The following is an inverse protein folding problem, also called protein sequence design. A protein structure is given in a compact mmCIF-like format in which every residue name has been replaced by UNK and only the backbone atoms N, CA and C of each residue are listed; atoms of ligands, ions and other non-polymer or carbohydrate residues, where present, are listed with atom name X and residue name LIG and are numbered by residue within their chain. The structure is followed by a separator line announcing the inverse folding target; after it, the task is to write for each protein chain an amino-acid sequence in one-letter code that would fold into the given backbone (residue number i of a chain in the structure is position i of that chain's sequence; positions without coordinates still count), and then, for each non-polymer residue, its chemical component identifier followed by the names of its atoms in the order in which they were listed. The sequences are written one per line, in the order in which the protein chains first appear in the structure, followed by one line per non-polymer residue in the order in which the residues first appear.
data_IF_439552456516
#
_entry.id   IF_439552456516
#
_cell.length_a   1.000
_cell.length_b   1.000
_cell.length_c   1.000
_cell.angle_alpha   90.00
_cell.angle_beta   90.00
_cell.angle_gamma   90.00
#
_symmetry.space_group_name_H-M   'P 1'
#
loop_
_entity.id
_entity.type
_entity.pdbx_description
1 polymer ?
#
# COMPACT_ATOMS: atom_id res chain seq x y z
N UNK A 1 -13.37 -2.14 -20.55
CA UNK A 1 -12.99 -1.66 -18.87
C UNK A 1 -11.29 -2.04 -19.30
N UNK A 2 -10.24 -1.39 -18.92
CA UNK A 2 -9.07 -2.43 -19.11
C UNK A 2 -8.74 -3.22 -18.21
N UNK A 3 -8.53 -4.63 -17.99
CA UNK A 3 -8.57 -5.61 -17.33
C UNK A 3 -7.26 -5.53 -15.67
N UNK A 4 -6.31 -4.48 -16.28
CA UNK A 4 -5.69 -4.40 -15.39
C UNK A 4 -6.28 -3.44 -13.70
N UNK A 5 -7.66 -2.57 -13.88
CA UNK A 5 -8.56 -2.58 -13.44
C UNK A 5 -9.03 -3.57 -12.04
N UNK A 6 -9.50 -4.67 -12.52
CA UNK A 6 -9.99 -5.99 -12.36
C UNK A 6 -8.90 -6.03 -11.41
N UNK A 7 -7.84 -6.68 -11.56
CA UNK A 7 -6.38 -7.10 -10.79
C UNK A 7 -6.55 -6.70 -10.04
N UNK A 8 -6.04 -5.28 -9.98
CA UNK A 8 -6.13 -4.54 -8.80
C UNK A 8 -7.11 -4.30 -7.80
N UNK A 9 -8.36 -4.70 -8.17
CA UNK A 9 -9.62 -4.80 -7.32
C UNK A 9 -9.36 -6.28 -6.69
N UNK A 10 -8.85 -7.02 -7.15
CA UNK A 10 -8.96 -8.75 -6.62
C UNK A 10 -7.92 -8.36 -5.65
N UNK A 11 -7.07 -7.98 -5.91
CA UNK A 11 -6.07 -8.06 -5.19
C UNK A 11 -6.09 -7.36 -3.55
N UNK A 12 -6.89 -6.07 -3.71
CA UNK A 12 -6.98 -5.27 -2.88
C UNK A 12 -8.39 -5.98 -1.88
N UNK A 13 -9.38 -6.83 -2.92
CA UNK A 13 -10.25 -7.39 -1.73
C UNK A 13 -9.67 -8.65 -0.84
N UNK A 14 -8.54 -8.92 -1.91
CA UNK A 14 -8.08 -10.16 -0.61
C UNK A 14 -7.14 -9.49 0.38
N UNK A 15 -6.38 -8.44 -0.23
CA UNK A 15 -5.62 -7.54 1.19
C UNK A 15 -6.39 -7.05 2.35
N UNK A 16 -7.72 -6.50 1.84
CA UNK A 16 -8.32 -5.61 2.71
C UNK A 16 -8.94 -6.81 4.03
N UNK A 17 -9.61 -7.93 3.13
CA UNK A 17 -10.28 -9.23 4.08
C UNK A 17 -8.83 -9.80 5.21
N UNK A 18 -7.38 -9.60 4.67
CA UNK A 18 -6.65 -10.20 4.92
C UNK A 18 -6.16 -9.40 6.14
N UNK A 19 -5.98 -8.18 6.36
CA UNK A 19 -5.61 -7.07 6.89
C UNK A 19 -6.77 -7.15 8.09
N UNK A 20 -7.83 -6.87 7.57
CA UNK A 20 -9.31 -6.98 8.52
C UNK A 20 -9.66 -7.99 9.66
N UNK A 21 -9.27 -8.74 9.18
CA UNK A 21 -8.69 -10.27 9.96
C UNK A 21 -8.08 -10.61 10.78
N UNK A 22 -6.99 -9.83 10.77
CA UNK A 22 -5.46 -9.54 11.40
C UNK A 22 -6.46 -8.95 12.40
N UNK A 23 -6.94 -7.75 12.17
CA UNK A 23 -7.94 -7.11 13.62
C UNK A 23 -8.36 -7.49 14.10
N UNK A 24 -9.27 -8.24 14.16
CA UNK A 24 -10.56 -8.94 14.91
C UNK A 24 -9.91 -9.79 15.56
N UNK A 25 -8.70 -11.02 14.60
CA UNK A 25 -8.20 -12.12 15.37
C UNK A 25 -7.51 -11.92 16.48
N UNK A 26 -6.84 -10.98 16.46
CA UNK A 26 -5.74 -10.46 17.85
C UNK A 26 -4.65 -11.84 17.64
N UNK A 27 -4.57 -12.86 17.07
CA UNK A 27 -3.97 -13.98 17.73
C UNK A 27 -2.89 -14.55 16.57
N UNK A 28 -2.37 -15.42 16.79
CA UNK A 28 -0.61 -15.95 16.13
C UNK A 28 -1.82 -16.33 14.35
N UNK A 29 -3.05 -16.54 14.42
CA UNK A 29 -3.74 -16.41 12.78
C UNK A 29 -3.57 -15.31 12.21
N UNK A 30 -3.48 -14.11 13.25
CA UNK A 30 -3.32 -12.88 12.64
C UNK A 30 -1.94 -12.79 12.26
N UNK A 31 -1.39 -12.94 12.83
CA UNK A 31 0.43 -12.99 12.31
C UNK A 31 0.92 -13.42 11.11
N UNK A 32 -0.17 -14.57 10.58
CA UNK A 32 -0.04 -15.60 9.71
C UNK A 32 -0.17 -14.84 8.34
N UNK A 33 -1.30 -13.89 8.81
CA UNK A 33 -2.03 -13.03 7.34
C UNK A 33 -1.43 -11.97 7.05
N UNK A 34 -0.59 -11.27 7.63
CA UNK A 34 0.39 -10.14 7.40
C UNK A 34 1.10 -10.04 5.99
N UNK A 35 1.92 -10.87 5.93
CA UNK A 35 2.50 -11.05 4.41
C UNK A 35 1.70 -10.83 3.40
N UNK A 36 0.94 -11.75 3.44
CA UNK A 36 -0.46 -11.79 2.33
C UNK A 36 -1.11 -10.36 2.09
N UNK A 37 -1.21 -9.54 3.06
CA UNK A 37 -2.35 -8.51 3.48
C UNK A 37 -1.39 -7.10 3.01
N UNK A 38 0.25 -7.11 3.29
CA UNK A 38 0.96 -6.03 2.83
C UNK A 38 1.35 -6.20 1.31
N UNK A 39 1.61 -7.63 1.03
CA UNK A 39 1.74 -7.40 -0.36
C UNK A 39 1.09 -7.20 -1.40
N UNK A 40 -0.52 -7.77 -0.91
CA UNK A 40 -1.67 -7.77 -2.31
C UNK A 40 -1.90 -6.17 -2.18
N UNK A 41 -1.80 -5.65 -0.86
CA UNK A 41 -2.62 -3.98 -0.90
C UNK A 41 -1.18 -3.19 -1.65
N UNK A 42 0.02 -3.67 -1.81
CA UNK A 42 1.49 -3.24 -2.23
C UNK A 42 0.95 -3.20 -3.80
N UNK A 43 0.84 -4.51 -4.39
CA UNK A 43 0.75 -4.37 -5.90
C UNK A 43 -0.73 -4.06 -6.46
N UNK A 44 -2.03 -4.02 -5.57
CA UNK A 44 -3.09 -3.80 -5.37
C UNK A 44 -2.99 -1.70 -6.18
N UNK A 45 -1.94 -1.18 -4.93
CA UNK A 45 -1.64 0.67 -5.42
C UNK A 45 -0.75 0.47 -6.53
N UNK A 46 0.01 -0.86 -6.68
CA UNK A 46 1.12 -0.50 -8.27
C UNK A 46 0.24 -0.93 -9.24
N UNK A 47 -0.78 -1.73 -9.37
CA UNK A 47 -1.56 -1.52 -10.00
C UNK A 47 -2.56 -0.39 -10.81
N UNK A 48 -3.36 -0.18 -9.77
CA UNK A 48 -3.84 1.10 -10.19
C UNK A 48 -3.16 2.43 -10.53
N UNK A 49 -2.08 2.38 -9.96
CA UNK A 49 -1.23 3.69 -10.86
C UNK A 49 -0.51 3.51 -11.54
N UNK A 50 -0.52 2.07 -12.22
CA UNK A 50 -0.05 1.58 -13.79
C UNK A 50 -1.37 2.03 -14.41
N UNK A 51 -2.46 1.30 -14.04
CA UNK A 51 -3.49 1.74 -14.61
C UNK A 51 -4.12 3.87 -14.82
N UNK A 52 -3.97 4.23 -13.87
CA UNK A 52 -4.13 5.42 -14.43
C UNK A 52 -3.06 6.43 -15.16
N UNK A 53 -1.69 6.08 -15.60
CA UNK A 53 -1.01 6.05 -16.06
C UNK A 53 -1.40 5.72 -17.74
N UNK A 54 -2.07 4.29 -17.73
CA UNK A 54 -2.11 3.99 -19.06
C UNK A 54 -3.83 5.03 -19.47
N UNK A 55 -4.20 5.19 -18.40
CA UNK A 55 -5.95 5.97 -19.01
C UNK A 55 -5.77 7.45 -19.51
N UNK A 56 -4.43 7.95 -18.63
CA UNK A 56 -4.21 9.57 -18.35
C UNK A 56 -3.21 9.68 -19.43
N UNK A 57 -2.28 9.38 -20.34
CA UNK A 57 -0.74 9.29 -20.95
C UNK A 57 -1.23 8.46 -22.24
N UNK A 58 -1.93 7.26 -22.20
CA UNK A 58 -1.70 6.26 -23.19
C UNK A 58 -0.40 5.42 -23.05
N UNK A 59 0.38 5.54 -22.00
CA UNK A 59 2.00 5.17 -21.76
C UNK A 59 1.93 3.85 -20.93
N UNK A 60 2.61 3.17 -21.22
CA UNK A 60 2.58 2.02 -20.14
C UNK A 60 3.74 2.14 -19.59
N UNK A 61 3.81 2.27 -17.87
CA UNK A 61 4.60 2.73 -17.12
C UNK A 61 5.34 1.42 -16.68
N UNK A 62 6.63 1.88 -16.42
CA UNK A 62 7.53 -0.04 -16.08
C UNK A 62 7.94 0.12 -14.88
N UNK A 63 7.99 -0.62 -13.96
CA UNK A 63 8.98 -0.79 -12.21
C UNK A 63 7.67 -0.65 -11.43
N UNK A 64 8.13 -0.68 -10.11
CA UNK A 64 7.04 -1.52 -8.90
C UNK A 64 7.45 -0.31 -8.05
N UNK A 65 8.09 0.80 -7.80
CA UNK A 65 8.66 1.58 -7.12
C UNK A 65 7.36 2.65 -6.91
N UNK A 66 6.53 2.34 -5.89
CA UNK A 66 4.96 3.24 -5.56
C UNK A 66 5.39 4.87 -5.39
N UNK A 67 6.01 5.23 -5.23
CA UNK A 67 6.53 6.74 -4.81
C UNK A 67 6.97 7.13 -6.14
N UNK A 68 7.82 6.46 -7.04
CA UNK A 68 8.02 6.67 -8.42
C UNK A 68 6.86 6.73 -9.19
N UNK A 69 6.18 5.66 -9.33
CA UNK A 69 4.29 5.82 -10.28
C UNK A 69 3.89 6.56 -9.59
N UNK A 70 3.58 7.22 -8.49
CA UNK A 70 3.05 8.57 -7.88
C UNK A 70 3.43 9.94 -8.80
N UNK A 71 4.62 10.13 -8.49
CA UNK A 71 5.82 11.27 -8.22
C UNK A 71 5.28 11.74 -9.91
N UNK A 72 5.20 10.75 -11.23
CA UNK A 72 5.19 10.45 -12.44
C UNK A 72 4.03 11.29 -12.95
N UNK A 73 2.92 10.82 -11.96
CA UNK A 73 1.70 11.69 -12.36
C UNK A 73 1.12 13.25 -12.74
N UNK A 74 0.47 13.70 -13.16
CA UNK A 74 0.52 15.30 -13.78
C UNK A 74 0.00 16.02 -11.98
N UNK A 75 0.20 17.11 -12.10
CA UNK A 75 0.20 18.22 -10.80
C UNK A 75 -1.19 18.02 -10.46
N UNK A 76 -2.44 17.94 -11.59
CA UNK A 76 -3.75 17.71 -11.28
C UNK A 76 -3.97 16.58 -10.81
N UNK A 77 -3.52 15.60 -11.22
CA UNK A 77 -4.12 14.18 -10.26
C UNK A 77 -3.34 13.68 -9.19
N UNK A 78 -2.33 14.31 -8.91
CA UNK A 78 -2.14 13.98 -7.82
C UNK A 78 -2.18 14.92 -6.60
N UNK A 79 -2.61 16.52 -6.95
CA UNK A 79 -3.28 16.96 -5.85
C UNK A 79 -4.88 16.97 -5.57
N UNK A 80 -5.48 15.92 -6.84
CA UNK A 80 -6.88 15.27 -6.18
C UNK A 80 -6.90 14.04 -5.71
N UNK A 81 -5.83 13.23 -5.77
CA UNK A 81 -5.26 12.28 -4.94
C UNK A 81 -4.94 12.43 -3.22
N UNK A 82 -3.95 13.79 -3.38
CA UNK A 82 -3.63 13.83 -1.82
C UNK A 82 -4.82 14.56 -0.90
N UNK A 83 -5.91 15.43 -1.83
CA UNK A 83 -6.79 15.92 -1.19
C UNK A 83 -7.78 14.75 -0.82
N UNK A 84 -8.06 13.63 -1.56
CA UNK A 84 -8.86 12.79 -1.30
C UNK A 84 -8.38 11.69 -0.13
N UNK A 85 -6.58 11.69 -0.11
CA UNK A 85 -6.42 10.57 0.91
C UNK A 85 -6.36 11.19 2.37
N UNK A 86 -6.35 12.45 2.23
CA UNK A 86 -6.58 13.31 3.10
C UNK A 86 -8.15 13.49 4.24
N UNK A 87 -8.80 13.83 3.37
CA UNK A 87 -10.17 13.36 3.42
C UNK A 87 -10.24 12.28 4.18
N UNK A 88 -10.43 11.15 3.17
CA UNK A 88 -10.15 9.36 3.60
C UNK A 88 -9.76 9.32 5.32
N UNK A 89 -8.57 9.75 5.20
CA UNK A 89 -8.04 9.67 6.64
C UNK A 89 -9.08 10.46 7.87
N UNK A 90 -9.33 11.46 8.04
CA UNK A 90 -10.12 11.90 8.65
C UNK A 90 -11.64 11.64 8.97
N UNK A 91 -11.87 10.38 8.05
CA UNK A 91 -13.16 10.33 8.01
C UNK A 91 -13.38 8.77 8.38
N UNK A 92 -12.06 8.06 7.52
CA UNK A 92 -12.34 6.59 8.08
C UNK A 92 -11.50 6.04 9.19
N UNK A 93 -11.39 6.39 10.20
CA UNK A 93 -10.48 6.18 11.28
C UNK A 93 -11.09 5.35 11.78
N UNK A 94 -9.88 4.18 12.01
CA UNK A 94 -10.18 2.89 12.40
C UNK A 94 -10.74 2.00 12.09
N UNK A 95 -10.97 1.87 10.44
CA UNK A 95 -11.32 0.81 9.80
C UNK A 95 -10.29 -0.10 9.78
N UNK A 96 -8.97 -0.35 9.66
CA UNK A 96 -7.79 -0.60 9.82
C UNK A 96 -6.69 -0.30 10.70
N UNK A 97 -5.76 -1.15 10.86
CA UNK A 97 -5.27 -0.97 11.81
C UNK A 97 -3.81 -1.24 11.67
N UNK A 98 -2.92 -0.20 11.87
CA UNK A 98 -1.06 -0.32 11.80
C UNK A 98 -0.70 -1.40 13.02
N UNK A 99 0.38 -2.02 12.08
CA UNK A 99 1.27 -3.39 12.62
C UNK A 99 2.64 -2.99 12.58
N UNK A 100 3.57 -3.74 13.39
CA UNK A 100 4.77 -3.67 13.74
C UNK A 100 5.03 -5.05 13.99
N UNK A 101 5.75 -5.05 12.62
CA UNK A 101 6.53 -7.26 12.99
C UNK A 101 8.06 -6.57 13.65
N UNK A 102 8.32 -7.39 14.48
CA UNK A 102 9.86 -7.30 14.77
C UNK A 102 10.66 -8.79 14.38
N UNK A 103 11.26 -8.65 13.12
CA UNK A 103 12.21 -9.48 13.15
C UNK A 103 13.36 -9.48 13.80
N UNK A 104 14.04 -10.52 15.25
CA UNK A 104 15.39 -10.57 15.70
C UNK A 104 16.23 -11.29 14.75
N UNK A 105 17.01 -11.06 14.60
CA UNK A 105 18.15 -11.50 14.14
C UNK A 105 19.13 -11.78 15.11
N UNK A 106 20.07 -12.58 15.87
CA UNK A 106 21.12 -13.17 16.64
C UNK A 106 20.60 -12.23 18.36
N UNK A 107 19.72 -11.80 18.61
CA UNK A 107 19.52 -11.06 20.09
C UNK A 107 19.59 -9.98 19.72
N UNK A 108 19.80 -9.22 18.68
CA UNK A 108 20.08 -7.80 18.98
C UNK A 108 19.11 -6.71 18.39
N UNK A 109 18.36 -5.80 19.23
CA UNK A 109 17.47 -4.56 18.66
C UNK A 109 17.21 -4.46 17.83
N UNK A 110 16.21 -4.14 17.20
CA UNK A 110 16.43 -3.27 15.88
C UNK A 110 16.50 -1.44 16.12
N UNK A 111 17.39 -1.08 15.58
CA UNK A 111 18.02 0.59 15.52
C UNK A 111 17.04 1.45 15.12
N UNK A 112 16.36 0.82 13.97
CA UNK A 112 15.50 1.87 13.21
C UNK A 112 13.89 1.28 12.89
N UNK A 113 13.27 2.38 13.05
CA UNK A 113 12.07 2.59 12.97
C UNK A 113 11.39 3.35 11.76
N UNK A 114 10.56 3.08 10.86
CA UNK A 114 10.47 3.54 9.79
C UNK A 114 8.95 3.87 9.88
N UNK A 115 9.30 5.37 10.01
CA UNK A 115 7.94 6.47 10.37
C UNK A 115 7.09 6.75 9.47
N UNK A 116 5.45 6.59 8.88
CA UNK A 116 5.17 6.79 7.50
C UNK A 116 4.14 7.96 7.76
N UNK A 117 4.56 9.23 8.70
CA UNK A 117 3.81 10.76 8.91
C UNK A 117 2.96 10.90 7.40
N UNK A 118 3.52 10.82 6.31
CA UNK A 118 2.67 11.54 5.07
C UNK A 118 2.32 10.71 4.23
N UNK A 119 1.65 11.06 2.93
CA UNK A 119 1.67 10.02 1.67
C UNK A 119 2.96 9.85 0.76
N UNK A 120 3.84 10.98 0.75
CA UNK A 120 5.00 10.25 0.41
C UNK A 120 6.21 9.68 1.27
N UNK A 121 6.03 9.67 2.23
CA UNK A 121 6.81 9.33 3.21
C UNK A 121 6.54 7.60 3.32
N UNK A 122 4.88 7.47 3.51
CA UNK A 122 3.94 5.83 2.97
C UNK A 122 4.54 5.34 2.02
N UNK A 123 4.26 6.22 0.63
CA UNK A 123 4.90 5.31 -0.50
C UNK A 123 6.66 5.05 -0.68
N UNK A 124 7.35 5.86 0.38
CA UNK A 124 8.17 5.40 -0.22
C UNK A 124 9.17 4.51 1.05
N UNK A 125 8.33 4.53 2.03
CA UNK A 125 9.05 3.12 2.76
C UNK A 125 8.19 1.76 2.33
N UNK A 126 7.17 1.74 1.25
CA UNK A 126 6.58 0.76 0.92
C UNK A 126 7.19 0.43 -0.62
N UNK A 127 7.98 1.15 -1.10
CA UNK A 127 8.36 0.98 -2.53
C UNK A 127 9.01 0.06 -2.66
N UNK A 128 9.62 -0.99 -1.76
CA UNK A 128 10.13 -2.57 -2.03
C UNK A 128 9.04 -3.73 -0.96
N UNK A 129 7.72 -3.25 -0.87
CA UNK A 129 7.53 -4.37 0.32
C UNK A 129 7.27 -5.30 -0.20
N UNK A 130 7.08 -5.68 -1.42
CA UNK A 130 7.29 -7.55 -2.36
C UNK A 130 8.30 -7.82 -1.97
N UNK A 131 9.98 -7.06 -2.54
CA UNK A 131 10.90 -7.52 -1.97
C UNK A 131 11.20 -8.38 -0.33
N UNK A 132 11.38 -7.00 0.47
CA UNK A 132 11.50 -6.72 2.05
C UNK A 132 10.70 -7.54 2.35
N UNK A 133 9.51 -8.09 2.08
CA UNK A 133 8.63 -9.24 2.77
C UNK A 133 8.97 -10.51 2.77
N UNK A 134 9.12 -10.30 1.04
CA UNK A 134 9.54 -11.99 0.56
C UNK A 134 11.07 -12.52 0.89
N UNK A 135 12.00 -11.38 0.97
CA UNK A 135 13.32 -12.18 1.85
C UNK A 135 13.65 -11.59 3.08
N UNK A 136 12.34 -11.54 3.86
CA UNK A 136 12.49 -11.12 5.03
C UNK A 136 13.08 -12.29 6.05
N UNK A 137 13.02 -13.48 5.69
CA UNK A 137 13.89 -14.22 6.60
C UNK A 137 15.65 -14.38 5.87
N UNK A 138 15.80 -14.08 5.06
CA UNK A 138 17.01 -13.94 4.59
C UNK A 138 18.33 -12.91 5.21
N UNK A 139 17.23 -11.81 5.85
CA UNK A 139 18.06 -10.76 6.64
C UNK A 139 19.10 -11.09 7.73
N UNK A 140 19.82 -10.57 7.62
CA UNK A 140 21.21 -10.96 8.77
C UNK A 140 21.29 -9.64 9.74
N UNK A 141 20.39 -8.53 9.92
CA UNK A 141 20.19 -7.78 10.85
C UNK A 141 18.80 -8.19 10.91
N UNK A 142 18.37 -7.49 12.47
CA UNK A 142 17.10 -7.38 13.16
C UNK A 142 16.85 -6.21 12.31
N UNK A 143 15.06 -6.15 12.76
CA UNK A 143 14.46 -5.46 11.39
C UNK A 143 12.95 -5.43 12.00
N UNK A 144 12.50 -3.84 12.47
CA UNK A 144 10.76 -3.80 12.83
C UNK A 144 10.59 -2.93 11.12
N UNK A 145 9.49 -3.62 10.71
CA UNK A 145 8.78 -3.65 9.56
C UNK A 145 7.35 -3.02 10.18
N UNK A 146 6.81 -1.95 9.75
CA UNK A 146 5.65 -1.07 10.35
C UNK A 146 5.25 -0.95 8.91
N UNK A 147 3.44 -1.43 8.69
CA UNK A 147 2.55 -0.87 8.27
C UNK A 147 1.22 -0.24 8.68
N UNK A 148 1.29 0.68 7.66
CA UNK A 148 -0.43 0.70 8.00
C UNK A 148 -1.23 0.94 7.04
N UNK A 149 -2.41 -0.37 7.96
CA UNK A 149 -3.05 -1.07 6.85
C UNK A 149 -4.07 0.22 6.51
N UNK A 150 -4.54 1.03 7.29
CA UNK A 150 -5.38 2.38 7.54
C UNK A 150 -4.79 3.45 5.71
N UNK A 151 -3.84 3.62 6.19
CA UNK A 151 -3.10 4.76 5.29
C UNK A 151 -3.36 4.15 3.82
N UNK A 152 -2.59 2.78 3.88
CA UNK A 152 -2.95 2.29 2.19
C UNK A 152 -4.12 2.01 1.93
N UNK A 153 -5.23 1.36 2.41
CA UNK A 153 -6.28 1.46 1.83
C UNK A 153 -7.30 3.12 1.62
N UNK A 154 -6.69 3.90 2.93
CA UNK A 154 -7.04 5.55 1.99
C UNK A 154 -6.53 5.84 0.48
N UNK A 155 -5.38 5.23 0.59
CA UNK A 155 -4.46 5.71 -1.11
C UNK A 155 -5.42 5.15 -1.91
N UNK A 156 -5.47 3.80 -1.29
CA UNK A 156 -6.06 3.02 -2.48
C UNK A 156 -7.51 3.87 -3.29
N UNK A 157 -7.98 3.81 -1.87
CA UNK A 157 -9.64 4.51 -2.15
C UNK A 157 -9.40 5.58 -2.84
N UNK A 158 -8.29 6.90 -2.83
CA UNK A 158 -8.18 7.63 -3.61
C UNK A 158 -8.18 7.72 -5.29
N UNK A 159 -7.25 6.69 -5.56
CA UNK A 159 -6.90 6.05 -6.87
C UNK A 159 -7.88 6.01 -7.34
N UNK A 160 -8.48 4.71 -6.64
CA UNK A 160 -9.85 4.25 -7.52
C UNK A 160 -11.14 5.74 -7.59
N UNK A 161 -11.37 6.06 -6.73
CA UNK A 161 -11.87 7.77 -7.00
C UNK A 161 -11.74 8.33 -7.87
N UNK A 162 -10.53 8.54 -8.33
CA UNK A 162 -9.72 9.49 -9.25
C UNK A 162 -10.10 8.76 -10.97
N UNK A 163 -9.34 7.20 -10.69
CA UNK A 163 -10.12 6.78 -11.93
C UNK A 163 -11.39 6.69 -12.16
N UNK A 164 -12.51 6.48 -11.33
CA UNK A 164 -13.75 5.94 -11.78
C UNK A 164 -14.39 7.50 -12.37
N UNK A 165 -13.93 8.66 -11.70
CA UNK A 165 -14.03 10.10 -12.08
C UNK A 165 -13.73 10.28 -14.11
N UNK A 166 -12.57 9.95 -14.27
CA UNK A 166 -11.63 9.87 -15.61
C UNK A 166 -12.31 8.92 -16.49
N UNK A 167 -12.86 7.79 -15.93
CA UNK A 167 -13.68 7.16 -16.99
C UNK A 167 -15.27 7.30 -17.23
N UNK A 168 -15.58 7.93 -16.23
CA UNK A 168 -17.49 9.05 -16.12
C UNK A 168 -16.96 9.71 -17.26
N UNK A 169 -15.96 10.58 -17.40
CA UNK A 169 -16.06 11.27 -18.59
C UNK A 169 -15.71 11.08 -19.89
#
# INVERSE_FOLDING_TARGET
MNPIFHFAQGFYDIAYNAAYRNKIDGTEKGFQRLPTAVINFNFSAELYLKGLHTITTKLIINGHELWKLFKYLSPEIKSEIEELYNNFLETNKDELSSYKAKFIVNNIEPLETRESDNLKNMLLVHNKSFEEWRYLYENKKSIIYEYDFNKMDCFIKSLITVINKIQKK
#
